data_IF_854081413019
#
_entry.id   IF_854081413019
#
_cell.length_a   1.000
_cell.length_b   1.000
_cell.length_c   1.000
_cell.angle_alpha   90.00
_cell.angle_beta   90.00
_cell.angle_gamma   90.00
#
_symmetry.space_group_name_H-M   'P 1'
#
loop_
_entity.id
_entity.type
_entity.pdbx_description
1 polymer ?
#
# COMPACT_ATOMS: atom_id res chain seq x y z
N UNK A 1 45.37 -6.20 -12.98
CA UNK A 1 44.22 -6.46 -13.27
C UNK A 1 43.43 -5.25 -12.16
N UNK A 2 42.55 -4.55 -12.15
CA UNK A 2 41.95 -3.75 -11.06
C UNK A 2 40.48 -4.97 -11.06
N UNK A 3 40.78 -5.43 -8.96
CA UNK A 3 39.54 -6.31 -9.08
C UNK A 3 38.53 -5.38 -9.02
N UNK A 4 37.45 -6.38 -9.92
CA UNK A 4 36.21 -5.63 -9.57
C UNK A 4 35.16 -5.78 -8.85
N UNK A 5 34.36 -5.12 -8.36
CA UNK A 5 32.78 -5.81 -7.43
C UNK A 5 31.40 -5.51 -7.73
N UNK A 6 30.88 -6.11 -8.13
CA UNK A 6 29.56 -6.05 -8.58
C UNK A 6 28.17 -5.85 -7.33
N UNK A 7 27.73 -4.90 -7.03
CA UNK A 7 26.86 -4.36 -5.97
C UNK A 7 25.59 -4.35 -7.16
N UNK A 8 24.72 -4.59 -5.78
CA UNK A 8 23.34 -4.98 -6.58
C UNK A 8 22.35 -4.12 -5.29
N UNK A 9 21.31 -3.41 -5.49
CA UNK A 9 20.82 -2.49 -4.73
C UNK A 9 19.61 -2.48 -4.67
N UNK A 10 19.11 -3.11 -3.42
CA UNK A 10 17.59 -2.90 -3.06
C UNK A 10 17.31 -1.78 -2.16
N UNK A 11 15.46 -1.70 -2.91
CA UNK A 11 14.89 -1.84 -3.12
C UNK A 11 14.57 -1.54 -4.57
N UNK A 12 15.62 -1.36 -5.50
CA UNK A 12 16.00 -0.42 -6.67
C UNK A 12 16.07 -1.23 -7.84
N UNK A 13 16.18 -2.41 -7.43
CA UNK A 13 17.36 -3.71 -8.68
C UNK A 13 18.18 -3.29 -9.45
N UNK A 14 18.99 -2.05 -9.30
CA UNK A 14 20.06 -1.59 -9.78
C UNK A 14 21.26 -2.03 -9.81
N UNK A 15 21.86 -2.82 -10.64
CA UNK A 15 23.51 -3.52 -10.59
C UNK A 15 24.38 -1.94 -10.83
N UNK A 16 25.84 -1.98 -10.17
CA UNK A 16 26.51 -1.58 -10.11
C UNK A 16 27.96 -2.42 -9.82
N UNK A 17 28.80 -1.58 -11.24
CA UNK A 17 30.85 -2.53 -11.04
C UNK A 17 31.65 -1.48 -10.70
N UNK A 18 32.27 -1.52 -9.16
CA UNK A 18 33.18 -0.36 -9.13
C UNK A 18 34.40 -1.61 -8.79
N UNK A 19 35.66 -0.17 -8.91
CA UNK A 19 36.82 -1.26 -8.62
C UNK A 19 36.63 -1.33 -7.14
N UNK A 20 38.04 -2.17 -6.77
CA UNK A 20 38.30 -2.20 -5.49
C UNK A 20 38.56 -1.12 -4.85
N UNK A 21 38.03 -1.16 -3.73
CA UNK A 21 38.48 -0.04 -2.43
C UNK A 21 37.25 1.34 -2.62
N UNK A 22 36.40 1.27 -3.57
CA UNK A 22 35.35 2.22 -3.51
C UNK A 22 34.20 1.62 -2.78
N UNK A 23 33.59 2.80 -2.33
CA UNK A 23 32.78 2.84 -1.52
C UNK A 23 30.93 2.45 -1.80
N UNK A 24 30.32 2.15 -0.97
CA UNK A 24 28.66 1.71 -1.57
C UNK A 24 28.41 3.03 -1.88
N UNK A 25 28.69 4.35 -1.40
CA UNK A 25 27.90 5.97 -2.32
C UNK A 25 28.19 5.74 -3.28
N UNK A 26 30.15 5.42 -3.32
CA UNK A 26 30.51 5.36 -5.00
C UNK A 26 29.69 4.29 -5.97
N UNK A 27 29.36 3.62 -5.54
CA UNK A 27 28.89 2.10 -6.46
C UNK A 27 27.35 3.23 -6.97
N UNK A 28 26.96 3.27 -5.50
CA UNK A 28 25.37 4.19 -5.74
C UNK A 28 25.79 4.73 -6.74
N UNK A 29 26.21 6.14 -7.02
CA UNK A 29 26.57 7.02 -7.81
C UNK A 29 26.47 6.56 -9.17
N UNK A 30 27.67 5.21 -9.46
CA UNK A 30 27.92 4.75 -10.82
C UNK A 30 26.98 4.11 -11.10
N UNK A 31 26.01 3.82 -10.10
CA UNK A 31 24.90 2.80 -10.63
C UNK A 31 24.10 3.79 -10.46
N UNK A 32 23.43 5.16 -10.58
CA UNK A 32 22.26 5.84 -10.40
C UNK A 32 21.38 5.57 -9.70
N UNK A 33 21.99 5.17 -8.42
CA UNK A 33 21.11 4.41 -7.07
C UNK A 33 20.32 5.77 -6.33
N UNK A 34 19.33 5.70 -5.87
CA UNK A 34 18.98 7.00 -5.11
C UNK A 34 19.75 7.08 -3.52
N UNK A 35 20.80 7.23 -3.51
CA UNK A 35 21.42 7.38 -1.75
C UNK A 35 21.54 8.41 -1.72
N UNK A 36 21.44 9.03 -0.73
CA UNK A 36 21.30 10.25 -0.09
C UNK A 36 22.38 10.43 0.51
N UNK A 37 23.37 11.39 -0.08
CA UNK A 37 24.38 12.02 0.41
C UNK A 37 24.56 13.67 0.80
N UNK A 38 23.88 14.52 1.27
CA UNK A 38 23.93 16.05 1.00
C UNK A 38 25.17 16.27 2.04
N UNK A 39 25.97 15.45 2.83
CA UNK A 39 26.98 15.70 3.40
C UNK A 39 28.07 15.54 2.54
N UNK A 40 28.37 15.14 1.23
CA UNK A 40 29.22 15.18 -0.22
C UNK A 40 30.20 13.61 0.64
N UNK A 41 29.74 12.85 1.63
CA UNK A 41 30.38 11.36 1.98
C UNK A 41 31.23 11.48 2.99
N UNK A 42 31.14 12.77 3.72
CA UNK A 42 32.40 12.84 5.09
C UNK A 42 31.37 12.68 6.31
N UNK A 43 30.71 11.35 5.94
CA UNK A 43 30.27 10.60 7.48
C UNK A 43 29.22 11.63 8.52
N UNK A 44 28.79 12.69 8.19
CA UNK A 44 28.47 13.81 9.00
C UNK A 44 26.50 13.42 9.24
N UNK A 45 26.54 13.42 8.14
CA UNK A 45 24.45 13.62 8.39
C UNK A 45 23.58 11.98 8.04
N UNK A 46 24.35 11.03 8.42
CA UNK A 46 23.61 9.81 8.57
C UNK A 46 22.70 10.07 7.41
N UNK A 47 22.81 9.83 6.44
CA UNK A 47 21.44 10.13 5.93
C UNK A 47 21.72 8.88 4.29
N UNK A 48 22.94 8.50 4.04
CA UNK A 48 23.70 7.03 3.46
C UNK A 48 23.03 6.71 4.24
N UNK A 49 22.50 6.28 5.17
CA UNK A 49 22.55 4.64 5.67
C UNK A 49 22.14 3.39 5.17
N UNK A 50 22.99 2.36 5.02
CA UNK A 50 22.27 1.17 4.12
C UNK A 50 22.53 -0.51 5.31
N UNK A 51 22.24 -1.45 4.87
CA UNK A 51 23.09 -2.37 5.26
C UNK A 51 23.00 -3.09 4.14
N UNK A 52 24.20 -4.56 4.29
CA UNK A 52 24.31 -5.23 3.60
C UNK A 52 24.06 -6.43 3.81
N UNK A 53 23.36 -7.46 3.08
CA UNK A 53 22.56 -8.93 3.02
C UNK A 53 23.16 -10.16 3.61
N UNK A 54 24.59 -9.81 3.36
CA UNK A 54 25.71 -10.78 3.86
C UNK A 54 26.73 -10.08 4.91
N UNK A 55 27.10 -11.14 6.03
CA UNK A 55 28.30 -10.67 6.47
C UNK A 55 29.95 -10.59 5.95
N UNK A 56 30.38 -9.75 5.76
CA UNK A 56 32.10 -9.39 5.40
C UNK A 56 31.96 -8.95 3.96
N UNK A 57 31.25 -8.62 3.48
CA UNK A 57 31.17 -8.30 2.06
C UNK A 57 31.39 -6.73 2.03
N UNK A 58 31.25 -5.76 2.76
CA UNK A 58 31.72 -4.60 3.62
C UNK A 58 33.06 -4.45 4.21
N UNK A 59 33.98 -3.71 4.27
CA UNK A 59 34.61 -3.46 5.68
C UNK A 59 34.12 -2.98 6.93
N UNK A 60 35.00 -3.68 7.95
CA UNK A 60 34.31 -3.15 9.18
C UNK A 60 33.95 -1.96 9.16
N UNK A 61 33.63 -1.09 10.67
CA UNK A 61 33.00 -0.37 10.69
C UNK A 61 34.83 0.42 11.28
N UNK A 62 34.95 1.72 10.78
CA UNK A 62 35.85 2.53 10.55
C UNK A 62 35.67 3.84 11.94
N UNK A 63 36.51 4.47 12.00
CA UNK A 63 36.51 5.09 13.18
C UNK A 63 35.38 6.44 13.43
N UNK A 64 34.87 6.76 12.01
CA UNK A 64 33.81 7.86 11.62
C UNK A 64 32.74 7.24 11.83
N UNK A 65 32.37 5.69 11.58
CA UNK A 65 30.83 4.91 12.12
C UNK A 65 30.87 4.79 13.79
N UNK A 66 32.25 4.31 14.25
CA UNK A 66 32.05 4.41 15.73
C UNK A 66 32.07 5.34 16.50
N UNK A 67 32.12 6.74 15.88
CA UNK A 67 32.27 7.76 16.67
C UNK A 67 31.02 8.73 16.07
N UNK A 68 30.22 8.26 15.48
CA UNK A 68 28.96 8.78 14.95
C UNK A 68 28.14 8.90 15.75
N UNK A 69 27.41 10.45 16.03
CA UNK A 69 26.93 10.98 17.15
C UNK A 69 25.90 12.23 16.16
N UNK A 70 25.54 12.27 15.04
CA UNK A 70 25.09 12.70 14.56
C UNK A 70 23.39 12.44 14.34
N UNK A 71 22.50 13.56 13.87
CA UNK A 71 21.10 13.21 14.31
C UNK A 71 20.14 11.81 13.81
N UNK A 72 20.69 11.43 13.04
CA UNK A 72 20.38 9.99 12.33
C UNK A 72 21.13 8.95 13.12
N UNK A 73 21.17 8.03 14.40
CA UNK A 73 22.01 7.14 15.16
C UNK A 73 21.84 5.85 13.89
N UNK A 74 23.05 5.21 14.10
CA UNK A 74 22.96 4.09 13.29
C UNK A 74 22.66 2.76 13.73
N UNK A 75 21.41 2.55 13.70
CA UNK A 75 21.15 0.90 14.51
C UNK A 75 21.97 0.16 13.77
N UNK A 76 21.78 -1.12 14.59
CA UNK A 76 22.31 -2.18 14.54
C UNK A 76 22.71 -2.81 13.04
N UNK A 77 23.56 -3.06 12.49
CA UNK A 77 23.42 -3.48 11.04
C UNK A 77 23.67 -2.59 10.32
N UNK A 78 23.18 -1.31 10.48
CA UNK A 78 23.29 -0.05 9.22
C UNK A 78 24.30 0.41 9.49
N UNK A 79 25.35 1.00 8.48
CA UNK A 79 26.87 1.65 8.12
C UNK A 79 26.17 2.72 7.26
N UNK A 80 27.40 4.08 7.47
CA UNK A 80 27.44 4.73 6.27
C UNK A 80 28.23 4.50 5.01
N UNK A 81 27.32 4.68 3.94
CA UNK A 81 27.27 4.13 2.74
C UNK A 81 28.53 4.67 2.25
N UNK A 82 28.87 6.09 2.98
CA UNK A 82 29.84 6.94 2.22
C UNK A 82 30.90 6.33 2.99
N UNK A 83 30.94 5.45 4.19
CA UNK A 83 32.38 5.49 4.45
C UNK A 83 32.51 3.52 4.29
N UNK A 84 31.78 2.86 4.06
CA UNK A 84 31.15 1.38 3.96
C UNK A 84 32.48 0.97 2.40
N UNK A 85 33.62 0.63 2.65
CA UNK A 85 34.38 0.15 1.59
C UNK A 85 33.78 -1.52 0.98
N UNK A 86 33.85 -1.51 -0.25
CA UNK A 86 32.79 -2.64 -1.05
C UNK A 86 34.44 -3.56 -1.22
N UNK A 87 33.92 -4.98 -0.05
CA UNK A 87 35.52 -5.58 0.39
C UNK A 87 34.88 -6.84 -1.36
N UNK A 88 34.08 -7.25 -1.69
CA UNK A 88 33.03 -8.04 -2.27
C UNK A 88 32.20 -7.93 -3.07
N UNK A 89 31.70 -9.24 -4.07
CA UNK A 89 30.23 -8.60 -4.63
C UNK A 89 29.29 -8.60 -3.53
N UNK A 90 28.22 -7.89 -3.53
CA UNK A 90 27.27 -7.69 -2.42
C UNK A 90 25.95 -7.14 -2.76
N UNK A 91 25.16 -7.57 -2.18
CA UNK A 91 23.33 -7.09 -1.90
C UNK A 91 23.64 -6.17 -0.64
N UNK A 92 22.78 -4.60 -0.79
CA UNK A 92 22.71 -3.77 -0.66
C UNK A 92 21.52 -3.27 -0.42
N UNK A 93 21.21 -3.00 1.05
CA UNK A 93 19.44 -2.75 0.58
C UNK A 93 19.64 -1.61 1.17
N UNK A 94 18.89 -0.19 0.65
CA UNK A 94 18.97 0.76 0.51
C UNK A 94 17.38 1.18 1.56
N UNK A 95 17.54 1.45 2.79
CA UNK A 95 16.24 1.89 3.43
C UNK A 95 15.52 3.19 2.59
N UNK A 96 14.07 3.32 2.81
CA UNK A 96 13.80 4.28 2.52
C UNK A 96 13.88 5.82 3.12
N UNK A 97 14.64 6.03 3.94
CA UNK A 97 14.71 6.98 4.77
C UNK A 97 16.35 7.60 4.36
N UNK A 98 16.76 6.53 3.57
CA UNK A 98 18.23 7.25 2.88
C UNK A 98 17.94 7.62 1.37
N UNK A 99 16.78 7.14 0.62
CA UNK A 99 16.53 7.55 -0.65
C UNK A 99 16.09 9.18 -1.07
N UNK A 100 16.68 9.52 -1.59
CA UNK A 100 16.61 11.27 -2.39
C UNK A 100 14.71 11.45 -2.59
N UNK A 101 14.55 10.49 -3.40
CA UNK A 101 13.49 11.00 -3.81
C UNK A 101 12.27 9.46 -2.87
N UNK A 102 12.22 10.16 -1.82
CA UNK A 102 10.93 9.53 -0.76
C UNK A 102 9.92 9.56 -1.38
N UNK A 103 8.88 8.64 -1.93
CA UNK A 103 7.60 8.75 -2.52
C UNK A 103 6.75 9.74 -1.68
N UNK A 104 6.41 10.99 -2.13
CA UNK A 104 5.67 12.05 -1.16
C UNK A 104 4.56 11.85 -2.28
N UNK A 105 3.30 11.09 -1.40
CA UNK A 105 2.35 11.24 -1.88
C UNK A 105 2.06 12.93 -1.71
N UNK A 106 2.03 13.70 -2.77
CA UNK A 106 2.04 15.45 -2.63
C UNK A 106 0.47 15.50 -2.35
N UNK A 107 0.13 16.21 -1.14
CA UNK A 107 -1.60 16.69 -1.36
C UNK A 107 -2.36 16.22 -0.54
N UNK A 108 -2.82 16.67 0.38
CA UNK A 108 -4.43 16.41 0.82
C UNK A 108 -5.16 17.01 -0.58
N UNK A 109 -5.63 15.66 -1.02
CA UNK A 109 -6.49 15.64 -1.88
C UNK A 109 -8.30 16.39 -1.95
N UNK A 110 -8.14 17.76 -2.16
CA UNK A 110 -9.28 18.88 -1.82
C UNK A 110 -10.59 18.14 -2.78
N UNK A 111 -11.16 17.57 -2.24
CA UNK A 111 -12.45 16.50 -2.78
C UNK A 111 -13.75 17.49 -2.68
N UNK A 112 -13.69 18.82 -2.35
CA UNK A 112 -14.65 19.80 -1.57
C UNK A 112 -15.64 19.76 -2.61
N UNK A 113 -15.95 19.52 -4.14
CA UNK A 113 -16.52 19.75 -5.16
C UNK A 113 -16.56 18.36 -5.48
N UNK A 114 -16.37 16.91 -5.43
CA UNK A 114 -16.65 15.72 -5.77
C UNK A 114 -18.00 14.86 -4.82
N UNK A 115 -18.95 15.17 -6.01
CA UNK A 115 -19.98 14.32 -6.11
C UNK A 115 -19.09 12.63 -6.37
N UNK A 116 -20.00 11.85 -5.40
CA UNK A 116 -19.03 10.50 -5.91
C UNK A 116 -20.41 9.86 -5.81
N UNK A 117 -20.50 8.87 -6.88
CA UNK A 117 -21.92 7.87 -6.79
C UNK A 117 -21.31 6.93 -6.96
N UNK A 118 -21.16 5.95 -5.40
CA UNK A 118 -20.47 4.86 -6.04
C UNK A 118 -21.18 3.75 -6.13
N UNK A 119 -20.08 2.88 -7.07
CA UNK A 119 -20.38 1.93 -7.41
C UNK A 119 -21.29 0.61 -6.71
N UNK A 120 -21.13 0.73 -5.26
CA UNK A 120 -21.15 -0.17 -4.19
C UNK A 120 -22.07 1.17 -3.28
N UNK A 121 -23.31 0.50 -3.24
CA UNK A 121 -24.01 1.35 -2.01
C UNK A 121 -24.97 0.89 -0.83
N UNK A 122 -24.92 1.18 -0.01
CA UNK A 122 -25.61 0.57 1.06
C UNK A 122 -27.01 0.75 1.53
N UNK A 123 -28.10 -0.16 1.18
CA UNK A 123 -29.53 0.30 1.75
C UNK A 123 -29.79 -0.73 2.92
N UNK A 124 -30.62 0.10 3.64
CA UNK A 124 -31.23 -0.09 5.09
C UNK A 124 -32.82 -0.70 4.74
N UNK A 125 -33.36 -1.55 5.26
CA UNK A 125 -34.69 -1.99 4.90
C UNK A 125 -34.98 -2.77 6.34
N UNK A 126 -36.37 -2.85 6.38
CA UNK A 126 -37.31 -3.58 7.51
C UNK A 126 -37.77 -4.23 6.75
N UNK A 127 -38.19 -5.69 7.44
CA UNK A 127 -38.98 -6.47 6.98
C UNK A 127 -40.04 -6.95 7.80
N UNK A 128 -41.15 -7.26 7.38
CA UNK A 128 -42.33 -7.39 8.42
C UNK A 128 -42.28 -8.42 9.09
N UNK A 129 -42.74 -8.77 9.94
CA UNK A 129 -43.04 -9.63 11.27
C UNK A 129 -43.29 -11.24 10.50
N UNK A 130 -42.76 -12.21 10.80
CA UNK A 130 -43.51 -13.22 10.22
C UNK A 130 -44.29 -13.94 11.08
N UNK A 131 -45.67 -14.00 10.90
CA UNK A 131 -46.84 -14.85 12.06
C UNK A 131 -46.84 -15.95 11.12
N UNK A 132 -47.63 -17.08 12.24
CA UNK A 132 -48.04 -18.38 11.79
C UNK A 132 -48.94 -18.26 10.19
N UNK A 133 -48.97 -18.91 8.89
CA UNK A 133 -49.37 -18.86 7.85
C UNK A 133 -48.73 -18.02 6.78
N UNK A 134 -47.05 -17.39 7.39
CA UNK A 134 -46.81 -16.49 6.10
C UNK A 134 -45.78 -17.38 5.55
N UNK A 135 -45.98 -17.70 4.25
CA UNK A 135 -45.29 -18.26 2.72
C UNK A 135 -44.49 -17.35 1.95
N UNK A 136 -43.24 -17.16 2.70
CA UNK A 136 -42.28 -16.33 1.86
C UNK A 136 -41.33 -16.53 2.13
N UNK A 137 -39.96 -16.45 1.15
CA UNK A 137 -38.27 -16.85 1.14
C UNK A 137 -38.39 -15.50 1.43
N UNK A 138 -36.97 -15.30 2.62
CA UNK A 138 -36.59 -14.46 2.96
C UNK A 138 -35.95 -13.56 1.97
N UNK A 139 -35.13 -13.97 0.90
CA UNK A 139 -34.14 -13.58 -0.64
C UNK A 139 -35.78 -12.88 -0.72
N UNK A 140 -36.93 -13.29 -1.06
CA UNK A 140 -37.96 -12.24 -1.64
C UNK A 140 -38.28 -10.93 -1.19
N UNK A 141 -38.35 -11.45 0.68
CA UNK A 141 -38.93 -10.45 1.17
C UNK A 141 -38.04 -9.21 1.47
N UNK A 142 -36.52 -9.53 1.55
CA UNK A 142 -35.27 -8.39 1.19
C UNK A 142 -35.32 -8.34 -0.07
N UNK A 143 -35.67 -8.75 -1.75
CA UNK A 143 -35.67 -8.16 -2.49
C UNK A 143 -36.65 -7.30 -3.34
N UNK A 144 -38.57 -7.32 -1.92
CA UNK A 144 -39.15 -6.73 -2.10
C UNK A 144 -39.49 -5.46 -1.42
N UNK A 145 -38.49 -5.44 -0.64
CA UNK A 145 -38.29 -4.40 0.81
C UNK A 145 -37.37 -3.12 -0.26
N UNK A 146 -36.24 -4.05 -0.72
CA UNK A 146 -35.40 -2.95 -1.50
C UNK A 146 -35.77 -2.53 -2.68
N UNK A 147 -36.84 -3.15 -3.55
CA UNK A 147 -37.04 -2.82 -5.05
C UNK A 147 -38.52 -1.52 -4.46
N UNK A 148 -39.28 -1.72 -3.36
CA UNK A 148 -40.43 -0.99 -2.63
C UNK A 148 -39.48 0.67 -2.31
N UNK A 149 -38.45 0.32 -1.04
CA UNK A 149 -37.83 1.76 -0.70
C UNK A 149 -36.54 2.18 -1.12
N UNK A 150 -36.20 1.55 -2.28
CA UNK A 150 -35.22 1.90 -3.00
C UNK A 150 -35.06 1.91 -4.45
N UNK A 151 -35.82 1.66 -4.65
CA UNK A 151 -36.77 0.93 -6.36
C UNK A 151 -35.62 0.07 -6.56
N UNK A 152 -34.96 -0.89 -6.41
CA UNK A 152 -33.88 -1.59 -7.02
C UNK A 152 -34.70 -3.22 -6.84
N UNK A 153 -34.67 -3.61 -8.18
CA UNK A 153 -35.33 -4.55 -9.09
C UNK A 153 -34.48 -5.49 -9.91
N UNK A 154 -34.63 -6.66 -9.72
CA UNK A 154 -33.55 -7.80 -10.57
C UNK A 154 -32.64 -8.06 -10.19
N UNK A 155 -32.45 -7.78 -8.51
CA UNK A 155 -31.58 -8.19 -7.96
C UNK A 155 -30.79 -9.48 -7.93
N UNK A 156 -29.60 -9.84 -8.38
CA UNK A 156 -28.99 -11.07 -7.75
C UNK A 156 -28.27 -11.56 -6.57
N UNK A 157 -28.99 -12.40 -5.96
CA UNK A 157 -28.29 -13.33 -4.86
C UNK A 157 -27.43 -14.07 -4.77
N UNK A 158 -26.54 -13.96 -4.80
CA UNK A 158 -24.67 -15.01 -4.57
C UNK A 158 -25.55 -15.89 -3.95
N UNK A 159 -24.92 -17.07 -4.20
CA UNK A 159 -25.10 -18.20 -3.26
C UNK A 159 -24.38 -18.22 -1.76
N UNK A 160 -23.27 -17.40 -1.76
CA UNK A 160 -22.98 -16.95 -0.45
C UNK A 160 -23.76 -15.74 0.28
N UNK A 161 -24.01 -15.08 -0.47
CA UNK A 161 -25.06 -14.04 0.23
C UNK A 161 -26.54 -15.01 1.03
N UNK A 162 -26.68 -15.68 0.29
CA UNK A 162 -27.98 -16.30 0.61
C UNK A 162 -27.33 -17.05 2.16
N UNK A 163 -26.60 -17.68 2.32
CA UNK A 163 -25.92 -18.19 3.48
C UNK A 163 -26.10 -17.77 4.97
N UNK A 164 -25.71 -16.30 4.63
CA UNK A 164 -25.70 -15.17 5.74
C UNK A 164 -26.88 -14.46 5.82
N UNK A 165 -27.99 -14.63 5.11
CA UNK A 165 -29.32 -13.87 4.84
C UNK A 165 -29.92 -14.30 6.26
N UNK A 166 -30.52 -15.76 6.36
CA UNK A 166 -31.18 -15.75 8.19
C UNK A 166 -30.82 -15.20 8.97
N UNK A 167 -28.99 -15.47 9.65
CA UNK A 167 -28.62 -15.25 10.60
C UNK A 167 -28.20 -13.73 10.79
N UNK A 168 -28.37 -12.85 9.23
CA UNK A 168 -28.29 -11.15 9.23
C UNK A 168 -29.50 -10.79 9.97
N UNK A 169 -30.75 -11.26 9.42
CA UNK A 169 -31.92 -10.87 9.53
C UNK A 169 -32.90 -11.11 11.14
N UNK A 170 -32.14 -12.53 11.72
CA UNK A 170 -32.75 -12.81 12.95
C UNK A 170 -31.78 -11.89 13.84
N UNK A 171 -30.38 -11.54 13.57
CA UNK A 171 -29.51 -10.98 14.81
C UNK A 171 -29.99 -9.55 14.61
N UNK A 172 -30.53 -8.96 13.64
CA UNK A 172 -31.00 -7.65 12.80
C UNK A 172 -32.34 -6.98 13.56
N UNK A 173 -32.52 -8.05 14.44
CA UNK A 173 -34.50 -7.53 14.50
C UNK A 173 -35.30 -7.47 13.65
N UNK A 174 -35.12 -8.35 12.65
CA UNK A 174 -35.87 -8.26 11.08
C UNK A 174 -35.20 -6.86 10.16
N UNK A 175 -34.54 -6.03 10.58
CA UNK A 175 -33.81 -5.23 10.11
C UNK A 175 -32.61 -5.46 9.64
N UNK A 176 -32.06 -5.38 8.55
CA UNK A 176 -30.80 -5.47 7.39
C UNK A 176 -30.22 -4.53 6.64
N UNK A 177 -29.19 -4.03 7.02
CA UNK A 177 -28.74 -3.04 5.41
C UNK A 177 -27.81 -4.32 4.34
N UNK A 178 -28.20 -3.86 3.30
CA UNK A 178 -27.99 -4.92 1.92
C UNK A 178 -26.83 -3.85 0.96
N UNK A 179 -25.76 -4.67 0.70
CA UNK A 179 -24.81 -4.12 0.28
C UNK A 179 -24.96 -4.12 -1.44
N UNK A 180 -25.01 -3.60 -1.72
CA UNK A 180 -25.38 -3.50 -3.54
C UNK A 180 -24.22 -3.02 -4.45
N UNK A 181 -23.98 -3.99 -5.22
CA UNK A 181 -22.87 -3.50 -6.14
C UNK A 181 -23.60 -3.37 -7.38
N UNK A 182 -23.17 -2.07 -7.77
CA UNK A 182 -23.91 -1.86 -9.73
C UNK A 182 -25.33 -1.90 -9.75
N UNK A 183 -26.29 -1.44 -8.64
CA UNK A 183 -27.72 -1.76 -8.83
C UNK A 183 -27.88 -3.16 -8.88
N UNK A 184 -27.15 -4.18 -8.82
CA UNK A 184 -27.76 -5.42 -9.47
C UNK A 184 -27.09 -6.58 -8.85
N UNK A 185 -26.28 -6.46 -8.16
CA UNK A 185 -25.73 -7.35 -7.59
C UNK A 185 -25.29 -7.44 -5.77
N UNK A 186 -26.33 -8.39 -5.10
CA UNK A 186 -25.86 -8.35 -3.92
C UNK A 186 -24.54 -8.87 -3.31
N UNK A 187 -23.70 -7.74 -2.30
CA UNK A 187 -22.51 -8.87 -2.10
C UNK A 187 -22.68 -9.43 -0.82
N UNK A 188 -23.04 -8.36 0.33
CA UNK A 188 -22.97 -8.76 1.77
C UNK A 188 -24.72 -8.25 2.20
N UNK A 189 -25.17 -8.83 3.02
CA UNK A 189 -26.00 -8.79 4.06
C UNK A 189 -25.65 -8.19 5.57
N UNK A 190 -26.07 -7.75 6.15
CA UNK A 190 -25.42 -7.13 7.48
C UNK A 190 -26.57 -6.80 8.80
N UNK A 191 -26.71 -6.68 9.42
CA UNK A 191 -28.17 -7.21 10.75
C UNK A 191 -28.04 -5.71 10.91
N UNK A 192 -29.61 -5.17 10.06
CA UNK A 192 -29.21 -3.85 11.28
C UNK A 192 -28.63 -2.61 10.92
N UNK A 193 -29.00 -1.80 10.90
CA UNK A 193 -28.78 -0.68 10.09
C UNK A 193 -27.04 0.01 10.18
N UNK A 194 -25.88 -0.36 9.31
CA UNK A 194 -25.08 -0.14 8.77
C UNK A 194 -24.25 0.83 7.77
N UNK A 195 -23.67 1.65 8.28
CA UNK A 195 -23.15 3.03 7.25
C UNK A 195 -21.65 2.46 6.80
N UNK A 196 -21.32 1.62 7.47
CA UNK A 196 -19.37 1.62 7.39
C UNK A 196 -19.28 0.84 6.04
N UNK A 197 -19.22 2.06 4.96
CA UNK A 197 -18.65 1.79 3.23
C UNK A 197 -17.52 2.41 3.50
N UNK A 198 -16.60 1.63 3.22
CA UNK A 198 -14.71 1.82 2.65
C UNK A 198 -14.58 1.24 1.12
N UNK A 199 -14.01 2.59 0.30
CA UNK A 199 -13.62 2.46 -1.29
C UNK A 199 -11.98 2.85 -1.19
N UNK A 200 -11.25 1.82 -1.92
CA UNK A 200 -9.72 1.87 -2.19
C UNK A 200 -9.69 2.41 -3.66
N UNK A 201 -9.18 3.88 -3.58
CA UNK A 201 -8.86 4.03 -5.13
C UNK A 201 -7.26 3.65 -5.40
N UNK A 202 -6.73 3.12 -6.25
CA UNK A 202 -5.54 3.30 -6.41
C UNK A 202 -4.60 3.22 -8.10
N UNK A 203 -4.06 4.32 -8.05
CA UNK A 203 -2.99 4.79 -8.93
C UNK A 203 -2.09 4.05 -9.39
N UNK A 204 -1.89 3.30 -10.59
CA UNK A 204 -0.73 2.47 -10.71
C UNK A 204 0.17 3.35 -11.95
N UNK A 205 1.36 4.16 -11.02
CA UNK A 205 2.12 4.61 -12.48
C UNK A 205 3.46 3.57 -12.34
N UNK A 206 4.19 3.59 -13.61
CA UNK A 206 5.30 3.06 -13.79
C UNK A 206 6.86 3.17 -12.61
N UNK A 207 6.47 4.70 -12.19
CA UNK A 207 7.25 4.70 -10.92
C UNK A 207 7.00 4.58 -9.41
N UNK A 208 5.58 5.02 -9.50
CA UNK A 208 4.89 5.14 -8.07
C UNK A 208 3.59 4.10 -8.49
N UNK A 209 3.29 3.93 -7.08
CA UNK A 209 1.68 3.24 -7.03
C UNK A 209 1.58 4.35 -5.66
N UNK A 210 0.11 4.61 -5.83
CA UNK A 210 -0.92 5.78 -5.00
C UNK A 210 -1.87 4.98 -4.59
N UNK A 211 -1.81 5.04 -3.41
CA UNK A 211 -3.56 4.19 -2.92
C UNK A 211 -4.01 5.04 -1.71
N UNK A 212 -5.55 5.53 -1.82
CA UNK A 212 -6.03 6.50 -1.18
C UNK A 212 -7.32 5.92 -0.71
N UNK A 213 -7.76 5.72 0.52
CA UNK A 213 -8.81 5.03 1.41
C UNK A 213 -10.05 6.10 1.35
N UNK A 214 -11.10 5.50 1.40
CA UNK A 214 -12.39 6.58 1.19
C UNK A 214 -13.42 6.16 1.86
N UNK A 215 -14.25 6.91 2.83
CA UNK A 215 -15.48 6.58 3.36
C UNK A 215 -16.90 6.95 1.84
N UNK A 216 -17.60 5.42 1.70
CA UNK A 216 -18.45 5.80 0.50
C UNK A 216 -19.44 6.52 0.55
N UNK A 217 -19.66 7.19 1.60
CA UNK A 217 -21.29 7.66 2.12
C UNK A 217 -20.49 9.16 2.16
N UNK A 218 -19.51 9.48 2.37
CA UNK A 218 -19.37 11.27 1.87
C UNK A 218 -18.00 11.77 1.48
N UNK A 219 -17.61 10.67 0.75
CA UNK A 219 -16.30 10.30 -0.17
C UNK A 219 -15.11 11.51 0.23
N UNK A 220 -15.08 11.22 1.63
CA UNK A 220 -13.87 11.99 2.25
C UNK A 220 -12.39 10.67 2.32
N UNK A 221 -11.83 11.35 2.04
CA UNK A 221 -10.29 10.46 2.30
C UNK A 221 -10.01 10.38 3.50
N UNK A 222 -10.19 8.98 4.03
CA UNK A 222 -9.48 8.77 5.54
C UNK A 222 -7.75 8.35 5.63
N UNK A 223 -7.66 7.62 4.67
CA UNK A 223 -6.29 7.33 4.27
C UNK A 223 -6.08 8.09 3.07
N UNK A 224 -4.30 8.14 2.61
CA UNK A 224 -3.55 7.99 2.00
C UNK A 224 -2.25 7.85 1.94
N UNK A 225 -1.44 6.67 1.45
CA UNK A 225 0.02 6.39 0.97
C UNK A 225 0.43 6.39 -0.45
N UNK A 226 1.84 5.89 -0.85
CA UNK A 226 2.10 5.81 -1.43
C UNK A 226 3.48 4.72 -1.77
N UNK A 227 4.04 4.17 -2.42
CA UNK A 227 5.59 3.65 -2.68
C UNK A 227 6.16 3.23 -3.83
N UNK A 228 6.87 3.24 -4.12
CA UNK A 228 7.79 2.85 -5.44
C UNK A 228 7.41 1.32 -6.21
N UNK A 229 7.04 2.07 -7.19
CA UNK A 229 6.13 0.94 -8.21
C UNK A 229 7.48 -0.77 -8.14
N UNK A 230 7.22 -1.73 -7.15
CA UNK A 230 8.25 -2.78 -7.23
C UNK A 230 8.67 -3.28 -9.03
N UNK A 231 8.00 -2.87 -9.65
CA UNK A 231 7.89 -3.49 -11.51
C UNK A 231 9.22 -2.40 -12.15
N UNK A 232 9.83 -1.25 -11.42
CA UNK A 232 11.16 -0.49 -12.09
C UNK A 232 11.99 -1.78 -11.72
N UNK A 233 12.58 -2.73 -11.47
CA UNK A 233 13.79 -3.60 -11.30
C UNK A 233 13.57 -4.64 -12.77
N UNK A 234 12.17 -4.39 -13.75
CA UNK A 234 12.33 -5.09 -14.96
C UNK A 234 12.08 -4.23 -15.68
N UNK A 235 12.04 -2.87 -15.64
CA UNK A 235 12.17 -1.69 -16.91
C UNK A 235 11.26 -0.55 -16.21
N UNK A 236 12.33 0.22 -16.49
CA UNK A 236 11.05 1.90 -16.23
C UNK A 236 9.92 1.68 -17.43
N UNK A 237 9.75 1.01 -18.31
CA UNK A 237 9.22 1.31 -19.60
C UNK A 237 8.12 0.29 -19.91
N UNK A 238 6.76 0.37 -20.62
CA UNK A 238 5.78 -0.73 -20.74
C UNK A 238 6.15 -1.48 -21.68
N UNK A 239 7.45 -0.65 -22.46
CA UNK A 239 8.00 -1.54 -23.77
C UNK A 239 9.16 -2.72 -23.85
N UNK A 240 9.72 -2.74 -22.37
CA UNK A 240 10.59 -3.79 -22.30
C UNK A 240 10.09 -4.89 -22.10
#
# INVERSE_FOLDING_TARGET
MHDMHSVVFNPSGIRASVAAGATVLDAARAGGVDLDSVCGGRGLCGRCQVSATEAGVLSDPGPTELGYRGRRPLAGGFRLGCQAVVLANAVVDVPPESQVHRPVVRKAIDLTEVIIHPVVTLHYVELPEVVLGFEAAEVDLVADALATDWGLSDLEFPVPVLAGLSPAIAAGDRSVTVVVHDRRTVLDVRPGYSDEGWGVAVDVGSTTIAGYLLELSSGEVAAASGRMNPQIRFGEDLMS
#
